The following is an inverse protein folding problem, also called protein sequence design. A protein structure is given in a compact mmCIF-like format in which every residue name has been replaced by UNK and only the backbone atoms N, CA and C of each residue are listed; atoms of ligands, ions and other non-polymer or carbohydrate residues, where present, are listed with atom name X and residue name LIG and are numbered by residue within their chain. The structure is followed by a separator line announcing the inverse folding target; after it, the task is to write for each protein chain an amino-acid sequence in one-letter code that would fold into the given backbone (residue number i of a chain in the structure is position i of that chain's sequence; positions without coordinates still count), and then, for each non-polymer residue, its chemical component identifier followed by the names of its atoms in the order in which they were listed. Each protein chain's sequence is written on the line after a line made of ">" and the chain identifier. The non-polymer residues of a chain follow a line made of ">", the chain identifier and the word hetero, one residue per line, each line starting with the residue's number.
data_IF_480354345849
#
_entry.id   IF_480354345849
#
_cell.length_a   1.000
_cell.length_b   1.000
_cell.length_c   1.000
_cell.angle_alpha   90.00
_cell.angle_beta   90.00
_cell.angle_gamma   90.00
#
_symmetry.space_group_name_H-M   'P 1'
#
loop_
_entity.id
_entity.type
_entity.pdbx_description
1 polymer ?
#
# COMPACT_ATOMS: atom_id res chain seq x y z
N UNK A 1 -10.44 -20.19 17.28
CA UNK A 1 -11.20 -20.17 15.75
C UNK A 1 -11.06 -19.53 14.64
N UNK A 2 -10.83 -18.58 14.80
CA UNK A 2 -10.04 -17.45 14.40
C UNK A 2 -8.80 -17.01 14.13
N UNK A 3 -7.73 -16.47 12.89
CA UNK A 3 -6.39 -15.86 13.63
C UNK A 3 -6.66 -14.54 12.25
N UNK A 4 -6.17 -13.74 12.86
CA UNK A 4 -6.43 -12.61 11.87
C UNK A 4 -4.74 -12.70 11.63
N UNK A 5 -4.29 -12.15 10.24
CA UNK A 5 -2.72 -11.90 10.11
C UNK A 5 -2.82 -10.60 9.06
N UNK A 6 -1.86 -9.77 9.90
CA UNK A 6 -1.72 -8.31 9.93
C UNK A 6 -2.43 -7.45 10.52
N UNK A 7 -1.52 -6.51 11.04
CA UNK A 7 -2.18 -5.39 12.30
C UNK A 7 -2.45 -3.88 11.23
N UNK A 8 -2.84 -3.82 10.24
CA UNK A 8 -3.77 -2.77 9.45
C UNK A 8 -4.83 -2.13 9.84
N UNK A 9 -5.22 -1.24 9.21
CA UNK A 9 -6.71 -0.83 9.52
C UNK A 9 -7.73 -2.07 9.53
N UNK A 10 -8.00 -2.98 8.10
CA UNK A 10 -8.41 -3.71 7.65
C UNK A 10 -8.33 -5.35 8.99
N UNK A 11 -7.01 -5.43 9.46
CA UNK A 11 -7.06 -6.44 10.56
C UNK A 11 -7.75 -5.86 11.82
N UNK A 12 -7.11 -4.81 12.52
CA UNK A 12 -7.79 -4.05 13.76
C UNK A 12 -9.34 -3.59 14.05
N UNK A 13 -9.69 -3.85 12.56
CA UNK A 13 -10.95 -3.51 12.55
C UNK A 13 -11.55 -5.34 13.01
N UNK A 14 -10.93 -5.83 12.37
CA UNK A 14 -11.80 -7.37 12.11
C UNK A 14 -11.32 -7.68 13.68
N UNK A 15 -9.95 -7.55 14.61
CA UNK A 15 -9.76 -7.85 15.57
C UNK A 15 -10.57 -7.15 16.64
N UNK A 16 -11.19 -6.31 16.85
CA UNK A 16 -12.31 -5.57 17.37
C UNK A 16 -13.20 -6.29 17.49
N UNK A 17 -13.73 -6.52 16.18
CA UNK A 17 -15.28 -6.65 15.95
C UNK A 17 -15.22 -8.38 16.29
N UNK A 18 -14.48 -9.38 16.20
CA UNK A 18 -13.96 -10.27 16.65
C UNK A 18 -14.37 -10.83 18.13
N UNK A 19 -13.75 -9.68 19.00
CA UNK A 19 -13.17 -9.90 20.21
C UNK A 19 -15.03 -9.25 21.07
N UNK A 20 -15.95 -8.20 20.35
CA UNK A 20 -17.08 -7.97 20.70
C UNK A 20 -17.93 -8.82 20.05
N UNK A 21 -17.78 -10.04 19.26
CA UNK A 21 -18.71 -11.11 18.96
C UNK A 21 -17.85 -12.41 19.91
N UNK A 22 -17.36 -12.34 20.66
CA UNK A 22 -16.75 -13.24 22.09
C UNK A 22 -16.40 -14.28 21.27
N UNK A 23 -15.32 -14.09 20.16
CA UNK A 23 -14.89 -15.44 18.71
C UNK A 23 -13.45 -15.18 19.62
N UNK A 24 -12.65 -16.90 19.94
CA UNK A 24 -11.34 -16.78 20.11
C UNK A 24 -10.96 -16.36 19.35
N UNK A 25 -10.14 -15.33 19.02
CA UNK A 25 -9.46 -14.62 18.44
C UNK A 25 -7.83 -14.33 18.69
N UNK A 26 -7.05 -15.03 17.77
CA UNK A 26 -5.93 -14.25 17.65
C UNK A 26 -5.02 -12.96 17.12
N UNK A 27 -4.94 -12.16 16.67
CA UNK A 27 -4.37 -11.43 15.78
C UNK A 27 -2.63 -11.22 16.01
N UNK A 28 -1.41 -11.78 14.80
CA UNK A 28 -0.62 -12.03 14.75
C UNK A 28 -0.26 -10.63 13.49
N UNK A 29 1.38 -9.85 13.98
CA UNK A 29 1.41 -8.93 12.98
C UNK A 29 2.69 -8.41 13.70
N UNK A 30 3.53 -8.23 12.43
CA UNK A 30 5.15 -7.52 12.50
C UNK A 30 4.99 -6.03 13.12
N UNK A 31 3.96 -4.89 13.11
CA UNK A 31 3.34 -3.50 13.73
C UNK A 31 2.27 -3.91 13.16
N UNK A 32 1.31 -2.58 14.00
CA UNK A 32 0.50 -2.10 14.05
C UNK A 32 0.35 -0.84 12.86
N UNK A 33 -0.98 -0.19 11.99
CA UNK A 33 -0.76 0.43 11.50
C UNK A 33 -0.72 0.35 10.11
N UNK A 34 -0.06 -0.96 9.47
CA UNK A 34 0.14 -1.59 7.71
C UNK A 34 1.18 0.17 7.33
N UNK A 35 0.53 -0.08 6.27
CA UNK A 35 0.72 1.22 5.58
C UNK A 35 1.02 2.69 5.29
N UNK A 36 -0.32 2.79 6.77
CA UNK A 36 -0.32 4.08 7.13
C UNK A 36 0.63 4.83 7.63
N UNK A 37 1.26 3.93 8.29
CA UNK A 37 2.55 4.86 9.67
C UNK A 37 3.83 5.61 8.47
N UNK A 38 3.65 4.99 7.14
CA UNK A 38 4.53 5.95 6.72
C UNK A 38 4.71 7.09 6.24
N UNK A 39 2.70 7.96 6.34
CA UNK A 39 2.51 8.81 5.54
C UNK A 39 2.53 9.61 6.60
N UNK A 40 3.06 11.23 6.71
CA UNK A 40 3.47 12.38 7.42
C UNK A 40 2.04 12.80 8.43
N UNK A 41 1.38 12.94 7.25
CA UNK A 41 0.22 13.52 7.93
C UNK A 41 -1.24 12.64 7.01
N UNK A 42 -2.07 12.36 7.16
CA UNK A 42 -3.21 11.80 6.85
C UNK A 42 -4.23 13.00 7.26
N UNK A 43 -5.02 12.80 5.76
CA UNK A 43 -6.31 14.06 5.99
C UNK A 43 -7.51 13.18 5.57
N UNK A 44 -7.83 11.98 4.94
CA UNK A 44 -8.70 11.39 4.59
C UNK A 44 -9.58 10.31 5.64
N UNK A 45 -8.78 10.20 7.00
CA UNK A 45 -9.33 9.35 7.76
C UNK A 45 -10.69 9.50 8.75
N UNK A 46 -11.57 9.23 8.07
CA UNK A 46 -13.21 10.11 8.87
C UNK A 46 -13.21 9.42 9.91
N UNK A 47 -13.82 10.80 10.62
CA UNK A 47 -13.69 11.12 12.13
C UNK A 47 -12.51 11.71 12.89
N UNK A 48 -11.54 11.85 11.72
CA UNK A 48 -10.26 12.81 12.06
C UNK A 48 -10.02 13.66 11.35
N UNK A 49 -9.60 14.95 11.39
CA UNK A 49 -9.61 16.01 10.46
C UNK A 49 -8.65 15.79 10.00
N UNK A 50 -7.14 15.58 10.95
CA UNK A 50 -6.01 14.94 10.25
C UNK A 50 -4.99 14.44 11.61
N UNK A 51 -4.10 13.58 11.14
CA UNK A 51 -3.19 12.59 11.87
C UNK A 51 -1.77 12.38 11.40
N UNK A 52 -1.39 12.14 11.92
CA UNK A 52 0.04 11.48 11.16
C UNK A 52 -0.06 10.02 11.50
N UNK A 53 0.12 9.16 9.81
CA UNK A 53 0.13 7.62 10.39
C UNK A 53 1.14 6.97 11.39
N UNK A 54 1.74 7.60 12.34
CA UNK A 54 2.51 7.14 13.59
C UNK A 54 1.25 6.97 14.75
N UNK A 55 0.59 8.29 14.64
CA UNK A 55 -0.51 8.23 16.09
C UNK A 55 -1.81 7.61 15.36
N UNK A 56 -2.24 7.32 14.09
CA UNK A 56 -3.19 6.60 13.44
C UNK A 56 -3.20 5.10 13.94
N UNK A 57 -1.66 4.78 13.73
CA UNK A 57 -1.16 3.32 14.25
C UNK A 57 -1.41 3.32 15.80
N UNK A 58 -0.63 4.05 16.52
CA UNK A 58 -0.96 4.06 17.86
C UNK A 58 -2.28 3.63 18.24
N UNK A 59 -3.42 4.51 17.74
CA UNK A 59 -4.52 4.46 18.21
C UNK A 59 -5.23 3.20 17.61
N UNK A 60 -4.98 2.69 16.16
CA UNK A 60 -5.42 1.73 16.22
C UNK A 60 -4.79 0.48 16.83
N UNK A 61 -3.93 0.33 17.41
CA UNK A 61 -3.02 -0.33 18.29
C UNK A 61 -3.65 -0.60 19.72
N UNK A 62 -3.79 1.01 20.30
CA UNK A 62 -4.77 0.64 21.60
C UNK A 62 -6.02 0.53 21.55
N UNK A 63 -6.48 0.47 20.37
CA UNK A 63 -8.31 0.20 20.45
C UNK A 63 -8.10 -1.58 20.55
N UNK A 64 -7.18 -2.07 19.69
CA UNK A 64 -7.09 -3.71 20.10
C UNK A 64 -6.56 -4.18 21.35
N UNK A 65 -5.33 -3.64 21.81
CA UNK A 65 -5.78 -3.65 22.95
C UNK A 65 -6.51 -3.62 23.64
N UNK A 66 -7.40 -2.49 23.67
CA UNK A 66 -7.95 -2.38 24.75
C UNK A 66 -9.74 -3.54 24.65
N UNK A 67 -9.58 -4.03 23.38
CA UNK A 67 -10.35 -5.70 23.28
C UNK A 67 -9.15 -6.67 23.85
N UNK A 68 -8.38 -6.73 23.77
CA UNK A 68 -7.41 -8.04 24.06
C UNK A 68 -8.04 -8.78 25.42
N UNK A 69 -8.12 -9.97 25.99
CA UNK A 69 -8.39 -10.44 26.80
C UNK A 69 -8.82 -12.01 26.83
N UNK A 70 -10.42 -12.41 27.20
CA UNK A 70 -10.76 -13.49 27.33
C UNK A 70 -10.84 -14.08 25.59
N UNK A 71 -10.87 -13.37 25.02
CA UNK A 71 -11.49 -13.58 23.23
C UNK A 71 -10.74 -12.97 22.69
N UNK A 72 -9.21 -12.40 22.53
CA UNK A 72 -9.18 -11.83 21.94
C UNK A 72 -6.80 -11.92 22.20
N UNK A 73 -6.29 -12.32 21.69
CA UNK A 73 -5.06 -12.83 21.80
C UNK A 73 -4.20 -11.50 20.63
N UNK A 74 -3.11 -10.81 21.45
CA UNK A 74 -2.40 -10.14 20.37
C UNK A 74 -0.93 -10.58 20.57
N UNK A 75 -0.70 -11.37 19.34
CA UNK A 75 0.91 -11.50 18.95
C UNK A 75 1.65 -10.34 18.27
N UNK A 76 2.61 -9.49 18.40
CA UNK A 76 2.90 -8.52 18.11
C UNK A 76 4.53 -8.66 17.57
N UNK A 77 5.06 -8.34 16.97
CA UNK A 77 6.55 -8.33 16.43
C UNK A 77 6.77 -10.11 15.56
N UNK A 78 5.78 -10.47 15.50
CA UNK A 78 5.62 -11.82 14.30
C UNK A 78 5.39 -11.68 13.28
N UNK A 79 6.03 -12.02 12.45
CA UNK A 79 6.34 -12.53 11.16
C UNK A 79 5.53 -13.63 10.50
N UNK A 80 4.34 -13.75 10.04
CA UNK A 80 4.32 -15.17 9.50
C UNK A 80 5.47 -16.19 8.15
N UNK A 81 5.86 -16.35 8.33
CA UNK A 81 6.35 -17.46 7.56
C UNK A 81 6.21 -18.69 6.29
N UNK A 82 4.78 -19.02 6.97
CA UNK A 82 4.11 -20.25 6.24
C UNK A 82 2.63 -20.35 6.44
N UNK A 83 1.71 -20.77 5.75
CA UNK A 83 0.12 -20.74 6.28
C UNK A 83 -0.26 -21.65 5.20
N UNK A 84 -0.40 -22.74 5.87
CA UNK A 84 -1.07 -24.48 5.08
C UNK A 84 -2.09 -24.47 5.98
N UNK A 85 -3.10 -25.11 4.73
CA UNK A 85 -4.21 -25.83 5.19
C UNK A 85 -3.80 -27.53 5.43
N UNK A 86 -3.94 -27.75 6.38
CA UNK A 86 -4.49 -29.40 6.74
C UNK A 86 -5.83 -29.93 6.85
N UNK A 87 -6.45 -30.73 6.08
CA UNK A 87 -7.36 -31.25 6.33
C UNK A 87 -8.33 -29.96 6.67
N UNK A 88 -9.39 -29.96 8.07
CA UNK A 88 -10.35 -28.25 7.87
C UNK A 88 -9.42 -27.44 8.91
N UNK A 89 -8.40 -27.61 9.32
CA UNK A 89 -7.52 -26.60 10.15
C UNK A 89 -6.29 -25.74 9.84
N UNK A 90 -6.15 -25.04 9.56
CA UNK A 90 -4.96 -24.00 8.87
C UNK A 90 -4.11 -24.16 10.31
N UNK A 91 -2.66 -24.09 9.47
CA UNK A 91 -1.75 -24.16 10.55
C UNK A 91 -0.73 -23.22 9.83
N UNK A 92 0.14 -22.90 10.58
CA UNK A 92 1.02 -21.22 10.64
C UNK A 92 2.14 -21.39 11.29
N UNK A 93 3.19 -20.98 10.79
CA UNK A 93 4.30 -20.71 11.07
C UNK A 93 4.99 -19.32 11.21
N UNK A 94 5.49 -18.88 12.29
CA UNK A 94 6.38 -17.52 12.68
C UNK A 94 7.72 -18.10 12.16
N UNK A 95 8.10 -16.61 11.32
CA UNK A 95 9.58 -16.45 11.46
C UNK A 95 10.11 -16.90 12.87
N UNK A 96 9.63 -16.58 14.12
CA UNK A 96 10.44 -16.57 15.36
C UNK A 96 10.25 -18.27 15.80
N UNK A 97 9.62 -18.99 14.63
CA UNK A 97 9.46 -20.67 15.21
C UNK A 97 7.91 -20.68 15.68
N UNK A 98 7.48 -20.33 16.13
CA UNK A 98 5.67 -19.97 16.70
C UNK A 98 4.70 -21.12 16.06
N UNK A 99 4.08 -21.62 16.19
CA UNK A 99 3.21 -22.48 15.91
C UNK A 99 1.76 -22.17 16.44
N UNK A 100 0.73 -22.10 15.07
CA UNK A 100 -0.47 -21.60 15.52
C UNK A 100 -1.11 -22.73 14.70
N UNK A 101 -2.48 -22.94 15.17
CA UNK A 101 -3.83 -22.92 14.11
C UNK A 101 -5.37 -22.76 14.21
N UNK A 102 -5.84 -23.05 13.44
CA UNK A 102 -7.01 -22.10 13.81
C UNK A 102 -8.27 -23.26 12.73
N UNK A 103 -9.52 -22.81 12.87
CA UNK A 103 -10.53 -23.44 11.98
C UNK A 103 -10.60 -21.83 10.59
N UNK A 104 -10.29 -21.33 11.10
CA UNK A 104 -10.40 -19.91 10.37
C UNK A 104 -9.49 -18.98 10.16
N UNK A 105 -8.83 -18.41 9.35
CA UNK A 105 -8.51 -17.40 8.82
C UNK A 105 -8.94 -16.30 7.96
N UNK A 106 -8.62 -15.07 8.73
CA UNK A 106 -8.17 -13.75 7.72
C UNK A 106 -6.80 -13.06 7.28
N UNK A 107 -6.47 -12.88 6.19
CA UNK A 107 -5.68 -12.53 5.78
C UNK A 107 -5.93 -10.85 5.67
N UNK A 108 -4.95 -10.16 6.15
CA UNK A 108 -5.30 -8.40 5.86
C UNK A 108 -3.94 -7.99 5.84
N UNK A 109 -2.97 -8.91 5.30
CA UNK A 109 -1.23 -9.05 5.39
C UNK A 109 -1.01 -6.91 4.55
N UNK A 110 -2.22 -6.83 3.78
CA UNK A 110 -1.59 -5.91 3.36
C UNK A 110 -0.94 -5.90 1.41
N UNK A 111 -0.50 -4.53 1.11
CA UNK A 111 1.07 -4.87 0.24
C UNK A 111 1.69 -4.24 0.79
N UNK A 112 2.83 -3.65 -0.12
CA UNK A 112 4.21 -3.07 0.06
C UNK A 112 4.55 -2.35 -1.24
N UNK A 113 4.52 -1.40 -1.22
CA UNK A 113 4.99 -0.39 -2.52
C UNK A 113 5.88 -0.48 -3.03
N UNK A 114 5.90 -0.87 -4.16
CA UNK A 114 7.53 -0.73 -5.11
C UNK A 114 8.35 0.12 -5.18
N UNK A 115 9.35 0.33 -4.09
CA UNK A 115 10.67 1.42 -4.00
C UNK A 115 10.99 1.72 -5.26
N UNK A 116 11.15 2.93 -5.68
CA UNK A 116 11.85 3.87 -6.92
C UNK A 116 13.47 3.35 -6.09
N UNK A 117 13.96 2.31 -6.93
CA UNK A 117 15.61 1.60 -7.12
C UNK A 117 16.45 2.94 -8.36
N UNK A 118 16.75 3.79 -7.71
CA UNK A 118 17.70 4.63 -8.38
C UNK A 118 18.95 5.36 -7.61
N UNK A 119 20.13 5.74 -7.48
CA UNK A 119 20.38 6.15 -7.06
C UNK A 119 19.66 7.42 -6.27
N UNK A 120 20.35 7.68 -4.80
CA UNK A 120 19.56 9.10 -4.16
C UNK A 120 18.45 9.06 -3.64
N UNK A 121 17.31 7.72 -4.76
CA UNK A 121 16.16 7.57 -3.83
C UNK A 121 15.71 6.95 -2.04
N UNK A 122 16.82 6.11 -1.70
CA UNK A 122 16.12 5.97 -0.52
C UNK A 122 16.64 6.54 0.50
N UNK A 123 17.78 8.20 0.51
CA UNK A 123 18.35 9.07 1.28
C UNK A 123 16.84 9.73 1.02
N UNK A 124 16.04 9.73 0.07
CA UNK A 124 14.33 10.85 0.23
C UNK A 124 13.46 10.43 0.54
N UNK A 125 13.69 9.10 0.50
CA UNK A 125 12.17 8.36 1.29
C UNK A 125 11.77 9.32 2.46
N UNK A 126 10.12 9.91 2.18
CA UNK A 126 9.64 10.65 2.78
C UNK A 126 9.83 11.86 3.07
N UNK A 127 11.25 12.19 1.97
CA UNK A 127 11.54 14.03 1.96
C UNK A 127 11.28 14.28 0.78
N UNK A 128 10.53 13.85 0.03
CA UNK A 128 9.92 14.32 -1.02
C UNK A 128 9.89 13.22 -1.87
N UNK A 129 10.30 11.75 -1.63
CA UNK A 129 9.66 10.70 -2.07
C UNK A 129 8.67 10.00 -1.24
N UNK A 130 7.49 9.98 -2.16
CA UNK A 130 5.95 9.55 -1.76
C UNK A 130 5.28 8.44 -2.35
N UNK A 131 4.19 7.96 -1.70
CA UNK A 131 3.30 7.11 -1.97
C UNK A 131 2.00 6.62 -2.87
N UNK A 132 1.47 8.07 -2.22
CA UNK A 132 0.12 8.43 -1.42
C UNK A 132 -0.49 9.64 -2.36
N UNK A 133 -1.10 10.02 -2.81
CA UNK A 133 -1.63 10.98 -3.35
C UNK A 133 -2.71 11.32 -2.83
N UNK A 134 -3.53 10.90 -2.51
CA UNK A 134 -4.58 11.36 -1.55
C UNK A 134 -3.77 11.67 -0.06
N UNK A 135 -3.19 11.50 0.45
CA UNK A 135 -2.30 11.78 1.79
C UNK A 135 -1.57 12.96 1.79
N UNK A 136 -0.78 12.42 0.45
CA UNK A 136 0.45 13.60 0.20
C UNK A 136 0.39 14.86 -0.14
N UNK A 137 -0.89 14.64 -1.04
CA UNK A 137 -0.65 15.76 -2.76
C UNK A 137 -1.03 17.08 -1.68
N UNK A 138 -2.06 17.39 -0.69
CA UNK A 138 -1.88 19.01 -0.14
C UNK A 138 -0.34 19.12 0.49
N UNK A 139 0.75 19.00 0.51
CA UNK A 139 2.09 19.28 0.83
C UNK A 139 2.48 19.57 -0.44
N UNK A 140 2.26 19.19 -1.25
CA UNK A 140 3.54 19.67 -2.13
C UNK A 140 2.49 21.19 -3.40
N UNK A 141 1.75 21.57 -2.81
CA UNK A 141 0.92 22.89 -3.17
C UNK A 141 1.64 23.79 -3.57
N UNK A 142 1.54 24.30 -5.21
CA UNK A 142 2.39 25.27 -5.81
C UNK A 142 3.91 24.58 -5.86
N UNK A 143 4.26 22.93 -5.91
CA UNK A 143 5.50 22.91 -6.16
C UNK A 143 5.48 22.26 -7.56
N UNK A 144 6.86 21.87 -8.01
CA UNK A 144 7.09 20.79 -9.75
C UNK A 144 6.68 19.94 -8.60
N UNK A 145 5.83 19.15 -8.89
CA UNK A 145 5.68 17.12 -9.01
C UNK A 145 6.16 16.27 -10.53
N UNK A 146 6.86 15.66 -9.95
CA UNK A 146 6.96 14.50 -10.96
C UNK A 146 5.77 12.96 -10.36
N UNK A 147 5.45 12.30 -11.04
CA UNK A 147 4.69 10.96 -10.75
C UNK A 147 5.40 10.31 -12.07
N UNK A 148 5.86 8.98 -11.26
CA UNK A 148 6.78 7.95 -11.85
C UNK A 148 5.34 6.43 -11.83
N UNK A 149 5.13 6.66 -13.00
CA UNK A 149 4.28 5.35 -13.63
C UNK A 149 3.15 5.34 -14.89
N UNK A 150 2.94 5.08 -15.63
CA UNK A 150 2.02 5.33 -17.12
C UNK A 150 0.66 4.51 -16.69
N UNK A 151 0.21 3.98 -15.59
CA UNK A 151 -0.97 3.11 -15.24
C UNK A 151 -2.30 3.74 -14.71
N UNK A 152 -3.27 3.27 -15.05
CA UNK A 152 -4.62 3.90 -13.79
C UNK A 152 -3.68 4.67 -12.95
N UNK A 153 -2.83 3.72 -11.71
CA UNK A 153 -2.80 4.24 -10.48
C UNK A 153 -2.12 5.75 -10.54
N UNK A 154 -0.69 5.75 -11.59
CA UNK A 154 0.15 7.03 -11.95
C UNK A 154 -1.04 8.14 -12.22
N UNK A 155 -1.98 7.93 -13.33
CA UNK A 155 -2.36 9.03 -13.77
C UNK A 155 -3.71 9.72 -12.89
N UNK A 156 -4.24 8.85 -11.85
CA UNK A 156 -5.61 9.09 -10.82
C UNK A 156 -4.18 9.91 -9.79
N UNK A 157 -3.19 9.45 -9.91
CA UNK A 157 -2.40 10.13 -8.59
C UNK A 157 -2.19 11.75 -9.55
N UNK A 158 -1.85 11.59 -10.65
CA UNK A 158 -1.25 13.11 -10.97
C UNK A 158 -2.85 14.00 -11.26
N UNK A 159 -3.86 13.21 -11.78
CA UNK A 159 -5.16 13.76 -11.76
C UNK A 159 -5.41 14.87 -10.05
N UNK A 160 -5.32 13.50 -9.04
CA UNK A 160 -5.48 14.86 -8.01
C UNK A 160 -4.25 15.59 -7.20
N UNK A 161 -2.69 15.39 -7.82
CA UNK A 161 -1.90 16.26 -7.32
C UNK A 161 -2.00 17.34 -8.15
N UNK A 162 -2.68 17.65 -9.48
CA UNK A 162 -3.16 18.98 -10.21
C UNK A 162 -3.90 19.74 -9.52
N UNK A 163 -4.15 19.06 -8.49
CA UNK A 163 -5.27 20.31 -8.12
C UNK A 163 -4.28 21.39 -6.80
N UNK A 164 -3.08 20.96 -6.84
CA UNK A 164 -2.36 21.43 -5.18
C UNK A 164 -1.34 22.07 -6.36
N UNK A 165 -0.54 20.99 -6.77
CA UNK A 165 0.80 21.41 -7.78
C UNK A 165 0.63 22.33 -8.98
N UNK A 166 2.25 23.11 -8.74
CA UNK A 166 2.21 24.29 -9.83
C UNK A 166 2.67 23.24 -11.22
N UNK A 167 3.24 22.65 -11.25
CA UNK A 167 3.47 21.75 -12.33
C UNK A 167 3.44 20.07 -11.76
N UNK A 168 3.09 19.12 -13.05
CA UNK A 168 3.23 18.09 -13.17
C UNK A 168 3.31 17.25 -14.22
N UNK A 169 4.56 16.47 -14.00
CA UNK A 169 5.68 15.78 -14.50
C UNK A 169 4.95 14.29 -14.54
N UNK A 170 4.15 13.37 -15.52
CA UNK A 170 4.32 12.08 -15.45
C UNK A 170 5.35 11.38 -16.17
N UNK A 171 6.49 9.95 -15.96
CA UNK A 171 7.30 9.20 -16.25
C UNK A 171 6.04 8.07 -17.10
N UNK A 172 6.38 7.69 -17.55
CA UNK A 172 6.14 6.02 -18.34
C UNK A 172 7.50 5.76 -18.93
N UNK A 173 7.48 4.10 -18.55
CA UNK A 173 8.77 3.49 -19.35
C UNK A 173 8.54 3.39 -20.23
N UNK A 174 6.78 3.00 -20.96
CA UNK A 174 6.34 2.89 -22.38
C UNK A 174 5.31 3.72 -22.77
N UNK A 175 4.57 2.94 -23.32
CA UNK A 175 2.77 3.62 -23.79
C UNK A 175 2.19 3.98 -22.37
N UNK A 176 0.90 4.54 -22.40
CA UNK A 176 0.36 4.42 -21.69
C UNK A 176 -0.67 3.77 -21.29
N UNK A 177 -0.94 2.87 -19.86
CA UNK A 177 -1.40 1.77 -19.76
C UNK A 177 -2.81 2.04 -18.88
N UNK A 178 -2.98 3.51 -18.72
CA UNK A 178 -4.46 3.69 -18.15
C UNK A 178 -5.55 3.65 -18.90
N UNK A 179 -6.65 4.30 -18.61
CA UNK A 179 -7.49 3.91 -19.46
C UNK A 179 -7.94 5.37 -20.24
N UNK A 180 -7.91 5.28 -21.50
CA UNK A 180 -7.79 6.52 -22.45
C UNK A 180 -8.80 7.74 -21.57
N UNK A 181 -9.64 7.45 -21.42
CA UNK A 181 -11.56 8.36 -20.85
C UNK A 181 -10.05 9.45 -19.69
N UNK A 182 -9.28 8.59 -19.10
CA UNK A 182 -8.16 9.42 -17.91
C UNK A 182 -7.28 9.68 -18.51
N UNK A 183 -6.49 9.47 -19.19
CA UNK A 183 -5.03 9.79 -19.62
C UNK A 183 -5.99 11.00 -20.83
N UNK A 184 -6.78 11.36 -21.52
CA UNK A 184 -7.03 12.66 -21.93
C UNK A 184 -7.60 13.75 -21.16
N UNK A 185 -8.35 13.20 -20.13
CA UNK A 185 -8.72 14.31 -19.48
C UNK A 185 -7.30 15.07 -18.90
N UNK A 186 -6.64 14.14 -18.10
CA UNK A 186 -5.45 14.50 -17.21
C UNK A 186 -4.51 15.53 -18.42
N UNK A 187 -4.36 15.20 -19.53
CA UNK A 187 -3.34 15.59 -20.74
C UNK A 187 -3.83 17.01 -21.39
N UNK A 188 -5.36 17.04 -20.43
CA UNK A 188 -5.67 18.33 -21.04
C UNK A 188 -5.49 19.92 -20.19
N UNK A 189 -4.87 19.23 -18.84
CA UNK A 189 -4.41 19.89 -17.89
C UNK A 189 -3.40 20.85 -18.01
N UNK A 190 -3.01 21.99 -18.37
CA UNK A 190 -1.92 23.02 -18.95
C UNK A 190 -0.94 22.75 -17.98
N UNK A 191 -0.82 22.42 -16.68
CA UNK A 191 0.12 22.08 -15.71
C UNK A 191 0.55 20.88 -15.94
N UNK A 192 -0.07 19.72 -16.58
CA UNK A 192 0.24 18.62 -17.03
C UNK A 192 1.01 17.93 -18.16
N UNK A 193 2.37 17.64 -17.85
CA UNK A 193 3.30 16.99 -19.05
C UNK A 193 3.12 15.48 -18.79
N UNK A 194 3.47 14.53 -19.83
CA UNK A 194 3.48 13.49 -19.71
C UNK A 194 4.72 12.80 -20.92
N UNK A 195 5.41 12.22 -20.34
CA UNK A 195 7.11 11.43 -21.25
C UNK A 195 6.65 10.26 -21.42
N UNK A 196 6.32 9.71 -22.27
CA UNK A 196 7.00 8.11 -22.54
C UNK A 196 8.01 7.81 -22.43
N UNK A 197 8.49 6.73 -22.80
CA UNK A 197 9.55 5.97 -22.86
C UNK A 197 11.01 6.56 -22.35
N UNK A 198 10.33 7.11 -20.77
CA UNK A 198 11.05 7.66 -20.18
C UNK A 198 11.27 7.10 -18.84
N UNK A 199 12.38 6.99 -18.36
CA UNK A 199 12.78 6.12 -16.89
C UNK A 199 13.74 7.48 -15.82
N UNK A 200 13.13 6.91 -14.40
CA UNK A 200 14.25 7.99 -13.76
C UNK A 200 15.64 7.05 -13.68
N UNK A 201 16.48 7.86 -13.77
CA UNK A 201 18.09 7.87 -13.26
C UNK A 201 19.15 7.86 -11.78
N UNK A 202 18.22 8.97 -11.25
CA UNK A 202 18.85 9.44 -10.12
C UNK A 202 17.90 10.27 -9.06
N UNK A 203 17.96 10.34 -8.38
CA UNK A 203 17.44 11.45 -7.33
C UNK A 203 18.35 12.41 -6.52
N UNK A 204 18.27 13.78 -6.71
CA UNK A 204 19.44 14.49 -6.19
C UNK A 204 18.15 15.61 -4.74
N UNK A 205 18.95 16.20 -3.91
CA UNK A 205 18.21 17.52 -3.18
C UNK A 205 19.68 17.62 -1.66
N UNK A 206 18.85 18.26 -1.01
CA UNK A 206 19.32 19.03 0.26
C UNK A 206 18.55 17.90 1.17
N UNK A 207 17.50 18.87 1.89
CA UNK A 207 16.94 18.36 2.76
C UNK A 207 15.65 17.67 2.62
N UNK A 208 15.70 18.01 1.54
CA UNK A 208 14.22 17.43 0.73
C UNK A 208 14.79 17.32 -0.61
N UNK A 209 13.96 16.64 -1.84
CA UNK A 209 13.91 16.39 -3.21
C UNK A 209 13.89 17.45 -4.01
N UNK A 210 15.15 18.10 -4.65
CA UNK A 210 14.55 18.92 -5.61
C UNK A 210 15.10 18.65 -6.88
N UNK A 211 15.50 17.53 -7.57
CA UNK A 211 15.83 17.34 -8.67
C UNK A 211 15.53 15.49 -9.36
N UNK A 212 14.95 15.18 -10.19
CA UNK A 212 15.11 13.89 -11.16
C UNK A 212 15.76 13.85 -12.30
N UNK A 213 16.92 12.72 -12.09
CA UNK A 213 17.36 12.47 -13.64
C UNK A 213 16.64 11.42 -14.14
N UNK A 214 16.26 12.02 -15.33
CA UNK A 214 15.69 10.91 -16.32
C UNK A 214 16.19 10.71 -17.47
N UNK A 215 16.06 9.69 -17.97
CA UNK A 215 16.44 8.95 -19.66
C UNK A 215 15.49 8.40 -20.68
N UNK A 216 15.41 8.97 -21.74
CA UNK A 216 14.41 8.55 -22.75
C UNK A 216 15.06 7.03 -23.29
N UNK A 217 14.22 6.34 -22.91
CA UNK A 217 14.79 4.91 -23.37
C UNK A 217 14.52 4.25 -25.12
N UNK A 218 14.38 5.42 -25.56
CA UNK A 218 14.49 5.09 -27.32
C UNK A 218 15.59 5.81 -28.06
N UNK A 219 15.79 7.11 -27.41
CA UNK A 219 16.79 7.50 -28.25
C UNK A 219 18.58 7.16 -26.98
N UNK A 220 18.39 6.98 -25.64
CA UNK A 220 19.26 7.46 -24.91
C UNK A 220 19.09 8.27 -24.14
N UNK A 221 18.82 9.97 -24.31
CA UNK A 221 18.92 10.84 -23.93
C UNK A 221 18.74 10.82 -22.70
N UNK A 222 19.63 11.56 -21.80
CA UNK A 222 19.51 11.61 -20.53
C UNK A 222 19.58 13.00 -20.35
N UNK A 223 18.65 13.45 -19.15
CA UNK A 223 18.12 15.01 -19.19
C UNK A 223 17.88 15.08 -17.09
N UNK A 224 17.55 16.21 -16.83
CA UNK A 224 17.22 16.32 -15.47
C UNK A 224 15.89 16.76 -15.41
N UNK A 225 15.10 16.66 -14.45
CA UNK A 225 13.34 17.64 -14.23
C UNK A 225 13.77 18.69 -12.17
N UNK A 226 13.11 19.29 -12.66
CA UNK A 226 12.67 20.13 -10.95
C UNK A 226 11.67 19.05 -10.55
N UNK A 227 12.44 18.52 -9.52
CA UNK A 227 11.22 17.88 -8.88
C UNK A 227 11.66 18.28 -7.50
N UNK A 228 10.31 19.10 -6.75
CA UNK A 228 10.20 18.92 -5.29
C UNK A 228 9.49 17.75 -4.69
N UNK A 229 8.46 17.13 -4.88
CA UNK A 229 7.85 16.21 -4.87
C UNK A 229 7.68 14.68 -6.10
N UNK A 230 7.92 13.48 -5.89
CA UNK A 230 8.29 12.30 -6.63
C UNK A 230 7.22 11.49 -5.96
N UNK A 231 5.93 11.19 -6.68
CA UNK A 231 4.99 10.25 -6.59
C UNK A 231 5.39 8.83 -7.29
N UNK A 232 5.22 8.13 -6.38
CA UNK A 232 5.69 6.56 -7.14
C UNK A 232 4.64 5.23 -7.19
N UNK A 233 3.94 5.48 -8.50
CA UNK A 233 2.97 4.89 -8.40
C UNK A 233 3.43 3.35 -9.80
N UNK A 234 4.56 2.44 -9.32
CA UNK A 234 5.46 1.79 -10.36
C UNK A 234 4.55 0.32 -9.62
N UNK A 235 3.57 -0.09 -8.83
CA UNK A 235 3.18 -1.06 -8.73
C UNK A 235 3.24 -1.12 -6.86
N UNK A 236 1.83 -2.04 -6.73
CA UNK A 236 2.19 -2.69 -4.90
C UNK A 236 2.20 -4.28 -5.29
N UNK A 237 2.77 -4.83 -4.11
CA UNK A 237 3.65 -6.33 -4.26
C UNK A 237 2.51 -7.04 -3.07
N UNK A 238 1.74 -7.50 -3.65
CA UNK A 238 0.41 -8.14 -2.53
C UNK A 238 1.85 -8.72 -1.08
N UNK A 239 1.67 -9.02 -0.23
CA UNK A 239 2.15 -10.19 0.87
C UNK A 239 1.19 -11.09 1.36
N UNK A 240 1.14 -12.12 0.08
CA UNK A 240 0.75 -12.92 0.35
C UNK A 240 1.56 -14.19 -0.04
N UNK A 241 3.34 -14.27 -0.33
CA UNK A 241 4.04 -15.34 -0.88
C UNK A 241 3.88 -16.52 0.31
N UNK A 242 3.84 -15.56 1.67
CA UNK A 242 3.75 -16.65 2.49
C UNK A 242 2.42 -18.29 2.50
N UNK A 243 1.53 -18.20 2.19
CA UNK A 243 0.35 -18.95 1.60
C UNK A 243 0.91 -19.89 0.74
N UNK A 244 1.26 -20.87 1.27
CA UNK A 244 1.72 -22.44 0.86
C UNK A 244 0.75 -23.14 0.02
N UNK A 245 -0.89 -22.80 0.42
CA UNK A 245 -1.92 -23.75 0.11
C UNK A 245 -2.36 -22.84 -1.28
N UNK A 246 -2.30 -23.81 -2.03
CA UNK A 246 -2.91 -23.32 -3.25
C UNK A 246 -3.84 -22.85 -3.11
N UNK A 247 -4.47 -21.41 -4.11
CA UNK A 247 -5.64 -20.76 -4.02
C UNK A 247 -5.73 -19.74 -5.24
N UNK A 248 -6.83 -19.23 -5.63
CA UNK A 248 -7.09 -18.56 -6.56
C UNK A 248 -6.38 -17.09 -6.13
N UNK A 249 -5.23 -16.36 -7.32
CA UNK A 249 -5.14 -15.43 -6.65
C UNK A 249 -4.86 -14.93 -8.56
N UNK A 250 -4.72 -13.58 -8.45
CA UNK A 250 -5.08 -12.85 -9.86
C UNK A 250 -3.25 -12.30 -10.21
N UNK A 251 -2.68 -12.60 -11.18
CA UNK A 251 -1.64 -11.73 -11.91
C UNK A 251 -0.96 -11.78 -11.63
N UNK A 252 -1.18 -10.59 -10.50
CA UNK A 252 -0.34 -9.78 -9.56
C UNK A 252 0.21 -10.44 -7.79
N UNK A 253 -0.61 -11.54 -7.72
CA UNK A 253 -0.78 -12.35 -6.90
C UNK A 253 -1.54 -11.82 -5.27
N UNK A 254 -2.53 -11.16 -5.61
CA UNK A 254 -3.85 -10.51 -4.76
C UNK A 254 -4.69 -11.86 -4.47
N UNK A 255 -5.26 -12.53 -3.35
CA UNK A 255 -6.19 -13.03 -3.30
C UNK A 255 -7.50 -12.38 -3.87
N UNK A 256 -7.94 -13.33 -4.91
CA UNK A 256 -9.28 -13.29 -5.45
C UNK A 256 -10.68 -13.82 -4.10
N UNK A 257 -11.20 -12.75 -3.98
CA UNK A 257 -12.14 -12.86 -2.69
C UNK A 257 -13.30 -12.78 -3.59
N UNK A 258 -14.28 -13.19 -3.06
CA UNK A 258 -15.99 -12.92 -3.16
C UNK A 258 -16.08 -12.18 -2.89
N UNK A 259 -16.73 -10.47 -3.39
CA UNK A 259 -17.03 -9.23 -2.96
C UNK A 259 -18.05 -9.00 -2.20
N UNK A 260 -18.95 -9.71 -2.12
CA UNK A 260 -19.89 -9.80 -0.80
C UNK A 260 -19.58 -10.33 0.65
N UNK A 261 -18.65 -11.22 0.50
CA UNK A 261 -18.34 -11.94 1.72
C UNK A 261 -16.86 -12.04 1.90
N UNK A 262 -15.91 -11.28 1.34
CA UNK A 262 -14.54 -11.61 1.75
C UNK A 262 -13.99 -13.18 1.37
N UNK A 263 -14.73 -13.88 1.34
CA UNK A 263 -14.14 -15.72 1.05
C UNK A 263 -12.97 -15.54 -0.01
N UNK A 264 -12.00 -16.17 0.01
CA UNK A 264 -10.90 -16.86 -0.80
C UNK A 264 -12.02 -18.31 -1.73
N UNK A 265 -11.01 -18.39 -2.05
CA UNK A 265 -11.49 -20.13 -3.18
C UNK A 265 -11.37 -20.94 -2.07
N UNK A 266 -10.51 -20.97 -1.44
CA UNK A 266 -10.14 -22.27 -0.13
C UNK A 266 -11.41 -22.36 1.61
N UNK A 267 -11.87 -23.12 1.96
CA UNK A 267 -12.37 -22.65 2.80
C UNK A 267 -12.16 -22.91 4.32
N UNK A 268 -12.35 -22.07 5.18
CA UNK A 268 -11.87 -21.08 6.61
C UNK A 268 -11.16 -20.29 5.83
N UNK A 269 -10.96 -19.34 4.73
CA UNK A 269 -9.94 -18.28 4.50
C UNK A 269 -10.83 -17.18 3.90
N UNK A 270 -10.40 -16.14 4.55
CA UNK A 270 -10.95 -14.93 4.02
C UNK A 270 -9.82 -14.00 3.54
N UNK A 271 -10.02 -12.83 3.03
CA UNK A 271 -9.13 -11.74 2.89
C UNK A 271 -9.87 -10.11 3.05
N UNK A 272 -8.94 -9.17 3.49
CA UNK A 272 -9.30 -7.72 3.34
C UNK A 272 -8.52 -7.44 3.07
N UNK A 273 -8.39 -5.96 2.03
CA UNK A 273 -7.06 -4.60 2.35
C UNK A 273 -6.70 -5.29 1.35
N UNK A 274 -5.39 -4.42 1.24
CA UNK A 274 -4.85 -4.42 -0.56
C UNK A 274 -3.71 -6.02 -1.06
N UNK A 275 -3.39 -6.80 0.23
CA UNK A 275 -3.55 -8.32 -0.36
C UNK A 275 -4.57 -8.68 -1.44
N UNK A 276 -5.93 -8.20 -1.30
CA UNK A 276 -7.03 -8.89 -2.22
C UNK A 276 -7.23 -8.13 -3.72
N UNK A 277 -7.74 -8.85 -4.59
CA UNK A 277 -8.73 -8.28 -5.91
C UNK A 277 -9.37 -7.45 -5.50
N UNK A 278 -9.85 -6.52 -4.93
CA UNK A 278 -11.00 -5.44 -4.39
C UNK A 278 -10.61 -4.28 -5.23
N UNK A 279 -11.63 -3.74 -5.70
CA UNK A 279 -10.88 -2.47 -6.46
C UNK A 279 -10.23 -1.51 -6.13
N UNK A 280 -10.28 -1.19 -4.41
CA UNK A 280 -10.10 0.01 -3.74
C UNK A 280 -8.66 -0.31 -3.22
N UNK A 281 -7.88 0.65 -3.23
CA UNK A 281 -6.65 0.15 -2.54
C UNK A 281 -6.26 1.44 -2.16
N UNK A 282 -5.44 1.43 -0.96
CA UNK A 282 -4.45 2.89 -0.31
C UNK A 282 -3.24 2.64 -0.32
#
# INVERSE_FOLDING_TARGET
>A
DLIILGGGPAGCAAAVYSARKELKTAIITTSFGGQSIDSPMIFNWIGTKEISGYDLAKDLEKHVRANAGKFLEVFDGEKIAELKKDGEIWKMKTESGKDFEARAVLVTTGGSRKKLEVPGAEEFEGRGIVYCASCDGPLYSGKDVVVIGGGNAGFESAAQVLAYAKSVTLLSRGDFKADEITVEAVLKDPKMTALKNTIPTFVKGDKFVTELGIKNTLTGEESSLPAEGIFVEIGNIPNTKFIATEMDKDEWGRINVDPKTGRASVGGLWAAGDCTNTLFHQ
#
